data_IF_875507995124
#
_entry.id   IF_875507995124
#
_cell.length_a   1.000
_cell.length_b   1.000
_cell.length_c   1.000
_cell.angle_alpha   90.00
_cell.angle_beta   90.00
_cell.angle_gamma   90.00
#
_symmetry.space_group_name_H-M   'P 1'
#
loop_
_entity.id
_entity.type
_entity.pdbx_description
1 polymer ?
#
# COMPACT_ATOMS: atom_id res chain seq x y z
N UNK A 1 18.65 -6.67 -26.40
CA UNK A 1 17.39 -6.70 -26.99
C UNK A 1 16.93 -7.04 -24.94
N UNK A 2 16.50 -5.59 -24.67
CA UNK A 2 16.04 -6.24 -23.24
C UNK A 2 14.65 -7.33 -23.23
N UNK A 3 14.85 -7.97 -22.44
CA UNK A 3 13.39 -8.79 -22.24
C UNK A 3 12.83 -7.98 -21.25
N UNK A 4 11.93 -7.51 -22.38
CA UNK A 4 10.52 -6.99 -21.32
C UNK A 4 10.13 -7.84 -20.38
N UNK A 5 10.62 -7.91 -19.23
CA UNK A 5 10.35 -8.23 -17.57
C UNK A 5 8.94 -8.05 -17.25
N UNK A 6 8.09 -9.22 -17.93
CA UNK A 6 6.71 -9.18 -17.68
C UNK A 6 6.01 -9.27 -16.17
N UNK A 7 6.01 -8.28 -15.42
CA UNK A 7 5.30 -8.24 -14.48
C UNK A 7 4.27 -8.96 -13.97
N UNK A 8 3.22 -9.11 -15.38
CA UNK A 8 2.04 -9.73 -15.01
C UNK A 8 1.36 -11.07 -13.93
N UNK A 9 2.46 -11.37 -13.64
CA UNK A 9 2.36 -12.98 -13.25
C UNK A 9 3.00 -12.80 -11.74
N UNK A 10 3.98 -11.96 -11.65
CA UNK A 10 4.63 -11.90 -9.98
C UNK A 10 5.08 -10.31 -9.60
N UNK A 11 4.52 -9.79 -8.56
CA UNK A 11 5.21 -9.05 -7.42
C UNK A 11 6.69 -8.95 -7.57
N UNK A 12 7.01 -7.89 -8.05
CA UNK A 12 8.73 -7.88 -7.72
C UNK A 12 8.27 -7.19 -5.95
N UNK A 13 9.19 -8.17 -5.16
CA UNK A 13 10.17 -8.34 -3.98
C UNK A 13 11.05 -7.78 -3.76
N UNK A 14 11.88 -6.80 -2.91
CA UNK A 14 12.80 -6.44 -2.84
C UNK A 14 13.57 -7.72 -1.67
N UNK A 15 14.88 -8.24 -2.33
CA UNK A 15 15.53 -8.86 -1.73
C UNK A 15 15.52 -9.25 -0.07
N UNK A 16 15.39 -7.95 0.62
CA UNK A 16 15.43 -7.73 1.99
C UNK A 16 14.30 -7.81 2.24
N UNK A 17 12.92 -7.96 1.64
CA UNK A 17 11.46 -8.02 2.10
C UNK A 17 11.11 -9.01 2.52
N UNK A 18 10.11 -9.23 3.76
CA UNK A 18 9.75 -10.20 4.28
C UNK A 18 8.20 -10.24 3.83
N UNK A 19 7.67 -11.36 3.26
CA UNK A 19 6.68 -11.89 2.97
C UNK A 19 6.48 -12.97 3.32
N UNK A 20 5.44 -13.93 4.35
CA UNK A 20 4.92 -14.60 4.54
C UNK A 20 3.63 -15.08 5.03
N UNK A 21 2.95 -16.21 5.13
CA UNK A 21 1.47 -16.76 5.32
C UNK A 21 0.92 -16.86 3.69
N UNK A 22 -0.45 -16.11 4.79
CA UNK A 22 -1.77 -16.67 3.30
C UNK A 22 -1.55 -14.74 2.99
N UNK A 23 -0.72 -14.99 1.60
CA UNK A 23 -0.66 -13.43 1.11
C UNK A 23 -1.25 -13.81 -0.15
N UNK A 24 -2.05 -12.77 -1.24
CA UNK A 24 -2.93 -13.16 -2.25
C UNK A 24 -2.32 -11.72 -2.74
N UNK A 25 -1.45 -11.49 -4.41
CA UNK A 25 -1.03 -10.80 -4.68
C UNK A 25 -1.75 -10.33 -6.01
N UNK A 26 -2.16 -9.16 -6.54
CA UNK A 26 -2.99 -8.52 -7.78
C UNK A 26 -1.75 -8.34 -8.89
N UNK A 27 -1.99 -8.34 -9.98
CA UNK A 27 -1.06 -7.94 -10.85
C UNK A 27 0.05 -6.54 -11.10
N UNK A 28 1.51 -6.32 -11.11
CA UNK A 28 2.09 -5.46 -11.19
C UNK A 28 2.62 -4.77 -9.76
N UNK A 29 2.31 -5.69 -8.76
CA UNK A 29 2.06 -4.93 -6.96
C UNK A 29 3.70 -5.27 -7.04
N UNK A 30 4.20 -3.90 -6.14
CA UNK A 30 5.88 -4.42 -5.76
C UNK A 30 5.96 -3.88 -3.94
N UNK A 31 6.58 -4.66 -3.60
CA UNK A 31 7.27 -5.01 -1.94
C UNK A 31 8.51 -4.46 -2.24
N UNK A 32 8.97 -2.90 -1.24
CA UNK A 32 10.13 -2.23 -1.22
C UNK A 32 10.61 -2.90 -0.33
N UNK A 33 11.84 -2.54 0.47
CA UNK A 33 13.39 -2.79 1.16
C UNK A 33 13.30 -2.49 2.09
N UNK A 34 13.10 -3.78 3.15
CA UNK A 34 12.59 -4.12 4.46
C UNK A 34 11.19 -3.90 5.28
N UNK A 35 10.23 -3.91 3.80
CA UNK A 35 9.06 -4.04 4.10
C UNK A 35 8.53 -5.62 4.82
N UNK A 36 7.49 -6.17 5.38
CA UNK A 36 7.08 -6.87 5.98
C UNK A 36 5.71 -6.70 5.59
N UNK A 37 5.37 -8.06 5.46
CA UNK A 37 4.12 -8.80 5.05
C UNK A 37 3.90 -9.81 5.86
N UNK A 38 3.14 -9.74 6.86
CA UNK A 38 3.00 -11.11 7.57
C UNK A 38 1.78 -11.74 8.19
N UNK A 39 1.27 -12.34 7.31
CA UNK A 39 -0.09 -13.21 7.03
C UNK A 39 0.18 -14.02 7.56
N UNK A 40 0.39 -14.49 8.71
CA UNK A 40 0.29 -15.92 9.46
C UNK A 40 -0.70 -16.05 10.47
N UNK A 41 -1.60 -15.09 10.66
CA UNK A 41 -3.15 -15.53 11.54
C UNK A 41 -4.23 -15.06 10.74
N UNK A 42 -3.97 -14.29 9.49
CA UNK A 42 -5.21 -13.74 8.74
C UNK A 42 -5.28 -13.49 7.70
N UNK A 43 -5.82 -13.11 6.41
CA UNK A 43 -5.38 -13.48 4.89
C UNK A 43 -4.77 -11.96 4.75
N UNK A 44 -3.65 -11.16 4.10
CA UNK A 44 -3.57 -10.12 3.25
C UNK A 44 -3.84 -10.18 1.77
N UNK A 45 -4.71 -9.19 1.43
CA UNK A 45 -4.76 -9.38 -0.04
C UNK A 45 -4.65 -7.94 -0.48
N UNK A 46 -3.92 -7.80 -1.42
CA UNK A 46 -3.09 -6.79 -2.26
C UNK A 46 -3.80 -6.61 -3.71
N UNK A 47 -4.50 -5.37 -3.95
CA UNK A 47 -4.70 -5.81 -5.04
C UNK A 47 -3.76 -4.99 -6.59
N UNK A 48 -4.52 -4.81 -7.74
CA UNK A 48 -3.00 -4.22 -9.08
C UNK A 48 -2.63 -3.13 -8.56
N UNK A 49 -1.47 -2.97 -9.34
CA UNK A 49 -0.87 -1.59 -9.29
C UNK A 49 -0.35 -1.28 -8.00
N UNK A 50 -0.02 -1.62 -6.75
CA UNK A 50 -0.25 -1.36 -5.65
C UNK A 50 0.99 -1.44 -5.02
N UNK A 51 1.55 -0.55 -4.45
CA UNK A 51 3.08 -0.43 -4.16
C UNK A 51 3.53 -0.60 -2.35
N UNK A 52 3.90 -1.36 -1.97
CA UNK A 52 4.48 -1.49 -0.11
C UNK A 52 5.71 -1.12 -0.25
N UNK A 53 5.87 0.33 0.07
CA UNK A 53 7.16 1.05 0.57
C UNK A 53 7.98 0.35 1.86
N UNK A 54 9.08 1.09 1.33
CA UNK A 54 10.24 0.81 2.46
C UNK A 54 9.86 0.45 3.75
N UNK A 55 10.35 -0.63 4.21
CA UNK A 55 9.69 -0.41 5.71
C UNK A 55 8.51 -0.71 6.31
N UNK A 56 7.24 -0.64 4.80
CA UNK A 56 6.27 -0.75 5.92
C UNK A 56 5.86 -1.83 6.25
N UNK A 57 5.22 -1.66 7.21
CA UNK A 57 4.03 -3.23 7.80
C UNK A 57 2.63 -3.65 7.51
N UNK A 58 2.33 -4.62 6.75
CA UNK A 58 0.97 -5.36 6.91
C UNK A 58 0.64 -6.77 7.48
N UNK A 59 0.03 -6.55 8.43
CA UNK A 59 -0.27 -7.50 9.27
C UNK A 59 -2.21 -7.60 9.61
N UNK A 60 -2.47 -8.63 10.31
CA UNK A 60 -3.52 -9.03 10.34
C UNK A 60 -4.03 -9.65 11.62
N UNK A 61 -5.05 -9.22 12.49
CA UNK A 61 -5.58 -10.67 13.56
C UNK A 61 -6.81 -11.06 13.25
N UNK A 62 -7.33 -12.32 14.01
CA UNK A 62 -7.75 -13.26 13.57
C UNK A 62 -9.29 -12.90 13.54
N UNK A 63 -10.09 -13.00 12.34
CA UNK A 63 -10.94 -12.22 12.18
C UNK A 63 -11.08 -10.76 11.17
N UNK A 64 -10.17 -10.17 11.09
CA UNK A 64 -9.72 -8.99 10.43
C UNK A 64 -8.79 -9.00 9.66
N UNK A 65 -9.03 -9.18 8.25
CA UNK A 65 -8.03 -9.38 7.46
C UNK A 65 -7.82 -8.08 7.38
N UNK A 66 -6.09 -8.04 6.19
CA UNK A 66 -5.85 -6.54 5.52
C UNK A 66 -6.07 -6.40 4.40
N UNK A 67 -7.02 -5.78 3.78
CA UNK A 67 -7.26 -5.90 2.38
C UNK A 67 -7.09 -4.20 2.13
N UNK A 68 -5.77 -4.30 0.89
CA UNK A 68 -5.03 -3.48 0.27
C UNK A 68 -5.89 -3.56 -1.61
N UNK A 69 -6.45 -2.40 -1.60
CA UNK A 69 -7.04 -2.35 -3.15
C UNK A 69 -6.55 -2.11 -4.12
N UNK A 70 -6.87 -1.83 -5.70
CA UNK A 70 -6.18 -1.54 -6.47
C UNK A 70 -5.34 -0.14 -6.54
N UNK A 71 -4.65 0.57 -7.13
CA UNK A 71 -3.66 1.89 -7.62
C UNK A 71 -3.65 2.04 -5.99
N UNK A 72 -2.99 1.38 -4.90
CA UNK A 72 -2.67 1.69 -3.59
C UNK A 72 -1.44 1.89 -3.64
N UNK A 73 -0.71 3.24 -2.78
CA UNK A 73 0.46 3.21 -2.10
C UNK A 73 0.21 3.43 -0.89
N UNK A 74 1.32 2.51 -0.17
CA UNK A 74 1.66 1.93 1.28
C UNK A 74 2.69 2.81 1.67
N UNK A 75 3.33 4.06 1.95
CA UNK A 75 3.94 4.84 2.40
C UNK A 75 5.16 4.41 3.04
N UNK A 76 6.48 4.75 3.00
CA UNK A 76 7.72 4.23 3.52
C UNK A 76 7.28 4.21 5.11
N UNK A 77 7.53 3.04 5.76
CA UNK A 77 7.38 2.90 7.16
C UNK A 77 5.76 3.11 7.77
N UNK A 78 4.61 2.74 6.85
CA UNK A 78 3.49 2.96 7.61
C UNK A 78 3.07 1.27 7.54
N UNK A 79 1.98 1.33 8.92
CA UNK A 79 1.94 0.19 9.39
C UNK A 79 0.29 0.18 9.34
N UNK A 80 -0.18 -0.50 8.38
CA UNK A 80 -1.41 -1.59 8.04
C UNK A 80 -1.50 -2.78 8.95
N UNK A 81 -2.86 -2.42 9.68
CA UNK A 81 -3.13 -3.66 10.61
C UNK A 81 -4.66 -4.01 10.45
N UNK A 82 -5.16 -5.31 9.88
CA UNK A 82 -6.75 -5.42 10.15
C UNK A 82 -7.62 -4.46 9.44
N UNK A 83 -6.91 -4.12 8.55
CA UNK A 83 -7.80 -2.56 7.85
C UNK A 83 -7.98 -2.70 6.58
N UNK A 84 -9.24 -2.16 5.77
CA UNK A 84 -9.27 -2.31 4.60
C UNK A 84 -9.37 -0.90 4.10
N UNK A 85 -8.62 -0.95 2.82
CA UNK A 85 -7.79 0.39 1.83
C UNK A 85 -8.62 0.47 0.57
N UNK A 86 -8.90 1.26 -0.06
CA UNK A 86 -9.87 1.39 -1.06
C UNK A 86 -9.04 1.71 -2.11
N UNK A 87 -9.50 1.74 -3.25
CA UNK A 87 -8.90 1.65 -4.33
C UNK A 87 -8.21 3.09 -4.54
N UNK A 88 -7.25 3.42 -5.41
CA UNK A 88 -6.41 4.71 -6.05
C UNK A 88 -6.17 5.22 -4.39
N UNK A 89 -5.98 4.99 -3.12
CA UNK A 89 -5.58 5.69 -2.01
C UNK A 89 -4.26 5.90 -1.89
N UNK A 90 -4.00 6.55 -1.13
CA UNK A 90 -2.38 6.96 -0.84
C UNK A 90 -2.51 6.68 1.07
N UNK A 91 -1.36 5.79 1.51
CA UNK A 91 -1.22 5.78 3.00
C UNK A 91 -0.02 6.75 3.03
N UNK A 92 -0.12 7.51 3.73
CA UNK A 92 1.69 8.43 3.56
C UNK A 92 2.37 7.91 4.74
N UNK A 93 3.38 8.02 4.79
CA UNK A 93 4.88 7.93 5.00
C UNK A 93 4.55 8.28 6.79
N UNK A 94 5.18 6.38 7.11
CA UNK A 94 4.37 6.28 8.86
C UNK A 94 3.27 6.86 9.44
N UNK A 95 2.52 6.60 8.75
CA UNK A 95 0.95 6.58 8.61
C UNK A 95 0.63 5.07 9.81
N UNK A 96 -0.43 4.93 10.03
CA UNK A 96 -0.82 3.92 11.53
C UNK A 96 -2.23 3.95 11.12
N UNK A 97 -2.86 2.77 10.01
CA UNK A 97 -3.95 2.26 10.69
C UNK A 97 -4.63 1.13 11.46
N UNK A 98 -5.19 1.45 12.23
CA UNK A 98 -5.83 0.07 12.80
C UNK A 98 -6.71 -0.65 12.19
N UNK A 99 -6.96 -1.85 13.45
CA UNK A 99 -8.10 -2.62 13.01
C UNK A 99 -9.60 -2.09 12.63
N UNK A 100 -10.29 -3.15 11.51
CA UNK A 100 -11.39 -2.63 11.34
C UNK A 100 -11.49 -1.31 10.75
N UNK A 101 -10.43 -0.53 10.70
CA UNK A 101 -10.75 0.64 10.15
C UNK A 101 -10.89 0.51 8.64
N UNK A 102 -11.65 1.33 7.85
CA UNK A 102 -12.23 1.36 6.66
C UNK A 102 -11.69 2.68 5.93
N UNK A 103 -10.67 2.91 5.11
CA UNK A 103 -10.36 3.69 4.46
C UNK A 103 -11.07 3.93 2.61
N UNK A 104 -12.03 4.58 2.73
CA UNK A 104 -12.56 5.10 1.18
C UNK A 104 -11.70 4.91 0.05
N UNK A 105 -11.84 4.91 -1.12
CA UNK A 105 -11.43 5.15 -2.14
C UNK A 105 -11.15 6.38 -2.67
N UNK A 106 -9.68 6.83 -3.09
CA UNK A 106 -9.04 7.71 -3.47
C UNK A 106 -8.62 8.73 -2.19
N UNK A 107 -8.45 8.35 -1.30
CA UNK A 107 -8.38 9.05 -0.59
C UNK A 107 -6.95 9.34 -0.07
N UNK A 108 -6.58 10.22 0.85
CA UNK A 108 -5.22 10.65 1.24
C UNK A 108 -5.58 10.71 2.10
N UNK A 109 -4.08 9.96 3.16
CA UNK A 109 -4.19 9.83 4.67
C UNK A 109 -2.53 10.52 5.19
N UNK A 110 -2.31 11.50 5.74
CA UNK A 110 -0.97 12.33 5.84
C UNK A 110 -0.19 11.21 6.51
N UNK A 111 0.89 11.83 6.14
CA UNK A 111 2.04 11.61 6.76
C UNK A 111 1.72 11.68 8.57
N UNK A 112 2.37 10.62 9.18
CA UNK A 112 2.67 10.13 10.78
C UNK A 112 0.76 9.94 11.13
N UNK A 113 -0.18 10.11 10.20
CA UNK A 113 -1.26 9.98 10.92
C UNK A 113 -1.58 8.84 11.48
N UNK A 114 -2.56 8.87 12.47
CA UNK A 114 -3.09 7.55 13.45
C UNK A 114 -4.76 7.60 13.35
N UNK A 115 -4.91 6.86 12.07
CA UNK A 115 -6.28 5.92 12.11
C UNK A 115 -6.44 4.79 12.81
N UNK A 116 -7.46 5.23 13.96
CA UNK A 116 -7.94 4.58 15.00
C UNK A 116 -8.37 3.14 14.57
N UNK A 117 -9.16 2.38 15.40
CA UNK A 117 -9.59 1.04 15.09
C UNK A 117 -11.51 1.13 15.07
N UNK A 118 -11.64 0.90 13.75
CA UNK A 118 -13.06 1.13 13.67
C UNK A 118 -14.35 2.17 12.81
N UNK A 119 -12.83 2.87 12.25
CA UNK A 119 -12.93 4.67 12.08
C UNK A 119 -13.28 4.12 10.71
N UNK A 120 -14.04 4.92 9.97
CA UNK A 120 -14.33 4.93 8.82
C UNK A 120 -13.99 6.20 7.79
N UNK A 121 -13.33 6.58 6.70
CA UNK A 121 -13.15 7.55 6.03
C UNK A 121 -13.67 7.40 4.89
N UNK A 122 -14.76 8.47 4.80
CA UNK A 122 -15.39 8.30 3.20
C UNK A 122 -14.69 8.64 1.94
N UNK A 123 -15.29 7.92 0.58
CA UNK A 123 -14.15 8.30 -0.75
C UNK A 123 -13.89 9.74 -0.55
N UNK A 124 -12.62 9.83 -1.79
CA UNK A 124 -12.17 11.73 -2.07
C UNK A 124 -11.71 12.04 -0.35
N UNK A 125 -11.26 11.56 0.28
CA UNK A 125 -11.03 12.63 1.85
C UNK A 125 -10.00 12.66 1.76
N UNK A 126 -9.17 13.86 2.19
CA UNK A 126 -7.78 14.23 2.96
C UNK A 126 -8.04 13.98 4.25
N UNK A 127 -7.17 13.56 5.20
CA UNK A 127 -7.67 13.00 6.13
C UNK A 127 -5.69 13.05 6.45
N UNK A 128 -5.81 14.03 8.06
CA UNK A 128 -4.39 14.20 8.94
C UNK A 128 -4.80 14.51 10.22
N UNK A 129 -3.72 13.99 11.37
CA UNK A 129 -3.41 13.69 13.13
C UNK A 129 -3.38 12.80 13.74
N UNK A 130 -3.59 12.84 14.81
CA UNK A 130 -3.42 12.02 15.84
C UNK A 130 -4.33 12.39 16.89
N UNK A 131 -5.05 11.90 17.01
CA UNK A 131 -6.31 10.99 15.94
C UNK A 131 -6.64 11.28 14.57
N UNK A 132 -6.79 10.77 13.62
CA UNK A 132 -7.23 11.54 12.41
C UNK A 132 -8.19 11.95 12.27
N UNK A 133 -8.23 12.90 11.29
CA UNK A 133 -9.89 13.91 11.53
C UNK A 133 -9.86 14.48 9.54
N UNK A 134 -10.76 14.25 8.89
CA UNK A 134 -11.16 14.27 7.97
C UNK A 134 -11.30 15.84 7.38
N UNK A 135 -9.74 16.57 6.68
CA UNK A 135 -9.96 17.70 6.42
C UNK A 135 -10.71 18.50 5.85
N UNK A 136 -10.73 17.98 4.43
CA UNK A 136 -11.87 18.07 3.13
C UNK A 136 -11.92 17.11 2.31
N UNK A 137 -12.42 17.25 1.33
CA UNK A 137 -12.37 16.14 0.40
C UNK A 137 -11.08 16.61 -1.03
N UNK A 138 -10.40 16.09 -1.76
CA UNK A 138 -9.83 15.75 -3.09
C UNK A 138 -10.44 16.20 -3.94
N UNK A 139 -9.92 16.87 -4.85
CA UNK A 139 -10.37 17.10 -6.42
C UNK A 139 -9.92 15.38 -7.25
N UNK A 140 -10.76 15.53 -8.78
CA UNK A 140 -10.49 14.65 -9.64
C UNK A 140 -8.80 14.76 -9.85
N UNK A 141 -8.43 16.08 -9.96
CA UNK A 141 -7.01 16.39 -10.57
C UNK A 141 -6.26 15.55 -9.36
N UNK A 142 -6.41 15.55 -8.10
CA UNK A 142 -5.59 14.97 -7.04
C UNK A 142 -5.71 13.07 -7.43
N UNK A 143 -7.10 12.79 -7.51
CA UNK A 143 -7.13 11.40 -7.11
C UNK A 143 -6.09 11.25 -8.71
N UNK A 144 -6.17 11.77 -9.63
CA UNK A 144 -5.52 11.18 -10.49
C UNK A 144 -3.60 11.30 -10.84
N UNK A 145 -3.32 12.49 -9.83
CA UNK A 145 -1.78 12.52 -9.28
C UNK A 145 -1.75 11.04 -8.21
N UNK A 146 -2.37 10.49 -7.73
CA UNK A 146 -2.38 9.40 -7.19
C UNK A 146 -2.05 8.22 -7.93
N UNK A 147 -2.76 8.13 -8.67
CA UNK A 147 -2.87 7.09 -9.68
C UNK A 147 -1.33 7.22 -10.26
N UNK A 148 -0.71 8.63 -10.61
CA UNK A 148 0.03 8.50 -11.57
C UNK A 148 1.46 8.18 -10.89
N UNK A 149 1.47 7.95 -9.52
CA UNK A 149 2.13 7.84 -8.25
C UNK A 149 2.12 6.20 -8.21
N UNK A 150 1.25 5.80 -8.26
CA UNK A 150 1.51 4.04 -8.45
C UNK A 150 2.12 3.79 -10.05
N UNK A 151 0.95 4.21 -11.02
CA UNK A 151 2.06 4.30 -12.43
C UNK A 151 3.51 3.62 -12.20
N UNK A 152 4.25 5.05 -11.56
CA UNK A 152 5.48 5.37 -11.39
C UNK A 152 6.52 4.40 -10.40
N UNK A 153 5.83 4.09 -10.04
CA UNK A 153 6.29 2.50 -8.26
C UNK A 153 6.27 1.10 -9.45
N UNK A 154 5.31 1.17 -10.88
CA UNK A 154 5.35 -0.12 -11.32
C UNK A 154 6.60 -0.09 -12.36
N UNK A 155 6.94 1.28 -12.85
CA UNK A 155 8.19 1.30 -13.81
C UNK A 155 9.30 1.16 -12.96
N UNK A 156 9.33 1.66 -11.79
CA UNK A 156 10.58 1.64 -10.55
C UNK A 156 10.81 0.56 -10.82
N UNK A 157 9.59 -0.97 -10.14
CA UNK A 157 9.68 -2.01 -9.95
C UNK A 157 10.50 -2.61 -10.64
N UNK A 158 9.85 -2.51 -12.33
CA UNK A 158 10.92 -3.49 -13.76
C UNK A 158 12.16 -2.87 -13.77
N UNK A 159 12.35 -1.64 -13.49
CA UNK A 159 13.77 -1.35 -13.02
C UNK A 159 14.84 -1.84 -12.76
N UNK A 160 13.91 -1.96 -11.34
CA UNK A 160 14.50 -2.99 -10.22
C UNK A 160 15.21 -3.93 -10.64
N UNK A 161 13.78 -4.64 -11.73
CA UNK A 161 14.45 -6.13 -11.78
C UNK A 161 15.24 -6.03 -13.04
N UNK A 162 15.06 -5.00 -14.07
CA UNK A 162 15.86 -5.26 -14.95
C UNK A 162 17.50 -5.17 -14.62
N UNK A 163 17.71 -4.81 -12.92
CA UNK A 163 19.10 -4.89 -12.39
C UNK A 163 20.18 -3.58 -12.52
N UNK A 164 18.83 -2.55 -13.03
CA UNK A 164 19.27 -1.60 -13.25
C UNK A 164 19.66 -0.27 -11.87
N UNK A 165 20.20 -0.95 -10.68
CA UNK A 165 20.27 -0.15 -9.42
C UNK A 165 20.34 -1.47 -8.87
N UNK A 166 21.78 -2.32 -8.65
CA UNK A 166 22.49 -3.26 -8.15
C UNK A 166 23.11 -2.98 -6.61
N UNK A 167 22.40 -3.74 -5.72
CA UNK A 167 22.77 -3.20 -3.99
C UNK A 167 24.51 -3.16 -4.61
N UNK A 168 24.60 -2.56 -3.69
CA UNK A 168 26.67 -2.38 -3.49
C UNK A 168 26.56 -3.10 -2.30
#
# INVERSE_FOLDING_TARGET
MLKELNMKNKPFIASNASVMGNVTFGENVSVWYGAVIRADVEAIIIGNNSNIQDTAVLHADPGDPTIIGNDVTIGHGAIVHGAVIGDGSLIGMRATILNKAKIGRNCVIGACTLVTEGMIIPDNSLVVGIPAKVIKQISEQQAQMLKLGTLHYVKMAERHLGGEFPLM
#
